data_IF_869164354766
#
_entry.id   IF_869164354766
#
_cell.length_a   1.000
_cell.length_b   1.000
_cell.length_c   1.000
_cell.angle_alpha   90.00
_cell.angle_beta   90.00
_cell.angle_gamma   90.00
#
_symmetry.space_group_name_H-M   'P 1'
#
loop_
_entity.id
_entity.type
_entity.pdbx_description
1 polymer ?
#
# COMPACT_ATOMS: atom_id res chain seq x y z
N UNK A 1 -18.31 11.93 1.75
CA UNK A 1 -17.09 11.28 1.51
C UNK A 1 -16.52 12.78 0.42
N UNK A 2 -15.02 12.42 0.26
CA UNK A 2 -14.34 13.18 -0.33
C UNK A 2 -13.33 12.15 -1.33
N UNK A 3 -13.77 12.61 -2.75
CA UNK A 3 -12.78 11.34 -3.97
C UNK A 3 -12.27 12.24 -4.90
N UNK A 4 -11.19 12.17 -5.31
CA UNK A 4 -10.14 12.69 -6.33
C UNK A 4 -9.52 11.88 -7.21
N UNK A 5 -9.67 11.17 -8.16
CA UNK A 5 -9.35 10.42 -8.92
C UNK A 5 -9.12 10.88 -10.92
N UNK A 6 -7.90 10.03 -10.94
CA UNK A 6 -7.57 10.46 -12.44
C UNK A 6 -7.62 8.87 -13.11
N UNK A 7 -8.37 8.54 -14.41
CA UNK A 7 -7.40 7.81 -15.06
C UNK A 7 -7.14 7.74 -16.38
N UNK A 8 -5.97 6.78 -16.99
CA UNK A 8 -5.67 7.12 -18.51
C UNK A 8 -6.14 6.19 -19.74
N UNK A 9 -6.72 7.25 -20.61
CA UNK A 9 -7.41 6.51 -21.88
C UNK A 9 -8.48 5.53 -21.34
N UNK A 10 -9.77 6.10 -20.98
CA UNK A 10 -11.15 5.31 -20.29
C UNK A 10 -10.91 4.83 -18.87
N UNK A 11 -11.72 4.77 -17.90
CA UNK A 11 -11.72 4.52 -16.74
C UNK A 11 -12.65 3.39 -16.21
N UNK A 12 -11.86 1.97 -17.35
CA UNK A 12 -12.36 0.81 -16.74
C UNK A 12 -11.49 0.13 -16.21
N UNK A 13 -11.59 -0.03 -14.88
CA UNK A 13 -10.99 -0.84 -13.96
C UNK A 13 -10.65 -2.32 -14.54
N UNK A 14 -9.29 -2.20 -14.58
CA UNK A 14 -9.02 -3.44 -14.58
C UNK A 14 -8.46 -4.17 -16.05
N UNK A 15 -7.01 -3.06 -16.19
CA UNK A 15 -6.60 -3.64 -17.29
C UNK A 15 -4.82 -4.29 -17.09
N UNK A 16 -4.72 -4.90 -18.23
CA UNK A 16 -3.39 -5.27 -18.20
C UNK A 16 -2.39 -4.77 -19.50
N UNK A 17 -1.72 -4.26 -19.27
CA UNK A 17 -0.85 -3.48 -20.75
C UNK A 17 0.64 -3.94 -20.13
N UNK A 18 1.49 -4.33 -21.21
CA UNK A 18 2.52 -5.02 -21.22
C UNK A 18 3.40 -4.00 -22.64
N UNK A 19 3.19 -3.43 -23.17
CA UNK A 19 3.57 -2.28 -24.27
C UNK A 19 4.99 -1.87 -23.31
N UNK A 20 4.69 -1.24 -22.47
CA UNK A 20 5.50 -0.58 -21.89
C UNK A 20 6.56 -1.01 -20.47
N UNK A 21 7.54 -0.77 -19.82
CA UNK A 21 7.64 -1.60 -18.48
C UNK A 21 6.67 -1.10 -17.52
N UNK A 22 6.25 0.01 -17.48
CA UNK A 22 5.32 0.55 -16.56
C UNK A 22 4.32 1.74 -16.75
N UNK A 23 2.82 1.38 -17.04
CA UNK A 23 1.82 1.74 -16.83
C UNK A 23 1.16 2.26 -15.73
N UNK A 24 0.68 3.21 -15.76
CA UNK A 24 -0.73 4.19 -14.78
C UNK A 24 -1.25 4.04 -15.18
N UNK A 25 -2.50 3.07 -15.03
CA UNK A 25 -4.06 2.99 -15.32
C UNK A 25 -4.65 3.58 -14.72
N UNK A 26 -4.99 4.09 -13.29
CA UNK A 26 -5.96 4.92 -12.60
C UNK A 26 -5.13 5.38 -11.59
N UNK A 27 -5.35 6.38 -10.61
CA UNK A 27 -4.88 7.11 -9.22
C UNK A 27 -5.86 7.55 -8.76
N UNK A 28 -5.87 7.63 -7.33
CA UNK A 28 -6.81 8.71 -6.62
C UNK A 28 -6.62 8.54 -5.17
N UNK A 29 -7.74 9.48 -4.66
CA UNK A 29 -8.04 9.43 -2.89
C UNK A 29 -8.75 9.44 -2.44
N UNK A 30 -8.92 8.90 -1.29
CA UNK A 30 -9.89 9.03 -0.42
C UNK A 30 -9.84 9.47 1.15
N UNK A 31 -10.92 10.32 0.90
CA UNK A 31 -11.23 10.90 2.81
C UNK A 31 -12.95 10.73 2.87
N UNK A 32 -13.04 9.51 4.37
CA UNK A 32 -14.38 9.43 4.60
C UNK A 32 -14.29 10.75 5.41
N UNK A 33 -15.79 11.52 5.06
CA UNK A 33 -16.36 12.38 5.97
C UNK A 33 -17.56 12.36 6.85
N UNK A 34 -18.82 11.49 5.83
CA UNK A 34 -20.08 11.39 6.64
C UNK A 34 -20.22 10.25 5.97
N UNK A 35 -19.53 9.46 5.52
CA UNK A 35 -20.23 7.66 5.14
C UNK A 35 -18.97 7.09 6.17
N UNK A 36 -20.07 6.21 7.29
CA UNK A 36 -19.45 5.37 8.29
C UNK A 36 -18.62 4.51 7.74
N UNK A 37 -18.74 3.79 6.96
CA UNK A 37 -17.16 2.76 6.11
C UNK A 37 -17.54 2.49 4.75
N UNK A 38 -16.37 2.36 4.23
CA UNK A 38 -16.20 2.29 2.87
C UNK A 38 -15.63 0.92 2.58
N UNK A 39 -16.14 -0.26 2.11
CA UNK A 39 -15.63 -1.25 2.28
C UNK A 39 -15.28 -2.21 0.49
N UNK A 40 -14.48 -2.36 0.46
CA UNK A 40 -14.12 -3.15 -0.68
C UNK A 40 -13.42 -4.67 -0.67
N UNK A 41 -14.32 -5.15 -1.73
CA UNK A 41 -13.77 -6.90 -2.15
C UNK A 41 -13.54 -7.18 -3.03
N UNK A 42 -13.00 -8.25 -3.38
CA UNK A 42 -12.87 -8.31 -5.00
C UNK A 42 -12.33 -9.65 -4.92
N UNK A 43 -12.79 -11.09 -5.08
CA UNK A 43 -12.59 -12.09 -4.66
C UNK A 43 -12.02 -12.96 -5.91
N UNK A 44 -11.55 -12.08 -7.12
CA UNK A 44 -10.59 -12.67 -7.87
C UNK A 44 -9.65 -11.54 -8.01
N UNK A 45 -9.50 -11.01 -6.77
CA UNK A 45 -8.53 -9.69 -7.59
C UNK A 45 -8.70 -8.31 -8.59
N UNK A 46 -7.79 -8.32 -9.14
CA UNK A 46 -7.42 -7.09 -10.11
C UNK A 46 -6.16 -7.82 -11.15
N UNK A 47 -5.94 -7.43 -12.33
CA UNK A 47 -5.06 -8.11 -13.69
C UNK A 47 -4.48 -7.17 -13.12
N UNK A 48 -4.09 -5.92 -12.25
CA UNK A 48 -3.23 -5.13 -12.69
C UNK A 48 -2.88 -5.06 -10.96
N UNK A 49 -1.34 -4.01 -10.64
CA UNK A 49 -0.67 -4.08 -9.05
C UNK A 49 -1.47 -2.85 -8.75
N UNK A 50 -2.08 -3.08 -7.59
CA UNK A 50 -2.31 -2.02 -6.96
C UNK A 50 -1.34 -1.61 -5.08
N UNK A 51 -1.35 -0.38 -5.61
CA UNK A 51 -0.61 0.32 -4.13
C UNK A 51 -1.01 1.62 -3.25
N UNK A 52 -1.62 1.39 -2.23
CA UNK A 52 -2.18 2.12 -1.58
C UNK A 52 -1.12 2.91 -0.62
N UNK A 53 -1.12 4.06 -0.17
CA UNK A 53 -0.75 4.85 1.00
C UNK A 53 -1.43 5.34 1.95
N UNK A 54 -1.36 5.15 3.05
CA UNK A 54 -2.59 5.35 4.31
C UNK A 54 -1.36 7.00 4.50
N UNK A 55 -2.05 7.47 4.63
CA UNK A 55 -1.62 9.17 4.32
C UNK A 55 -1.77 9.85 5.95
N UNK A 56 -3.08 9.49 6.62
CA UNK A 56 -3.75 9.48 7.79
C UNK A 56 -4.41 8.98 8.05
N UNK A 57 -4.67 8.63 9.58
CA UNK A 57 -5.45 7.81 10.10
C UNK A 57 -4.80 6.05 10.33
N UNK A 58 -5.51 5.16 10.07
CA UNK A 58 -5.70 3.37 10.31
C UNK A 58 -7.09 3.23 9.42
N UNK A 59 -6.12 2.00 8.38
CA UNK A 59 -7.17 1.13 7.49
C UNK A 59 -7.35 -0.14 8.06
N UNK A 60 -8.18 -0.94 7.42
CA UNK A 60 -8.45 -2.20 7.97
C UNK A 60 -8.40 -3.16 6.65
N UNK A 61 -7.08 -3.90 6.47
CA UNK A 61 -6.76 -5.18 5.49
C UNK A 61 -7.02 -6.91 5.96
N UNK A 62 -7.39 -7.52 5.13
CA UNK A 62 -7.24 -9.13 5.71
C UNK A 62 -6.54 -8.99 4.24
N UNK A 63 -5.76 -9.89 4.54
CA UNK A 63 -4.91 -11.19 4.02
C UNK A 63 -4.80 -12.59 4.43
N UNK A 64 -4.81 -13.90 3.83
CA UNK A 64 -5.01 -14.89 4.01
C UNK A 64 -6.12 -15.21 5.70
N UNK A 65 -7.18 -14.28 5.65
CA UNK A 65 -8.45 -14.46 6.22
C UNK A 65 -8.45 -13.84 7.58
N UNK A 66 -6.93 -13.19 7.61
CA UNK A 66 -6.38 -12.19 8.85
C UNK A 66 -6.51 -11.21 8.71
N UNK A 67 -7.11 -9.99 9.52
CA UNK A 67 -7.14 -8.77 10.06
C UNK A 67 -5.76 -7.98 10.39
N UNK A 68 -5.51 -7.29 9.80
CA UNK A 68 -4.19 -6.09 9.93
C UNK A 68 -4.62 -4.76 9.52
N UNK A 69 -4.10 -4.32 10.83
CA UNK A 69 -4.28 -2.75 10.74
C UNK A 69 -3.63 -2.06 10.64
N UNK A 70 -3.28 -1.11 9.24
CA UNK A 70 -2.34 -0.37 8.67
C UNK A 70 -2.52 0.73 8.83
N UNK A 71 -1.92 1.69 9.67
CA UNK A 71 -1.50 2.70 10.06
C UNK A 71 -1.11 3.66 8.82
N UNK A 72 -1.26 5.19 9.49
CA UNK A 72 -0.35 6.36 8.38
C UNK A 72 0.98 5.63 8.14
N UNK A 73 2.06 6.54 7.48
CA UNK A 73 3.19 6.46 6.92
C UNK A 73 3.32 4.98 6.49
N UNK A 74 2.83 3.55 6.31
CA UNK A 74 2.53 2.23 5.57
C UNK A 74 1.98 2.59 4.57
N UNK A 75 2.60 1.96 3.41
CA UNK A 75 1.84 1.45 1.78
C UNK A 75 1.59 -0.32 1.80
N UNK A 76 0.40 -0.18 1.28
CA UNK A 76 0.05 -1.80 0.84
C UNK A 76 0.21 -2.12 -0.53
N UNK A 77 0.69 -3.20 -0.97
CA UNK A 77 0.67 -4.01 -2.41
C UNK A 77 -0.04 -4.89 -2.67
N UNK A 78 -1.01 -5.30 -3.31
CA UNK A 78 -1.46 -6.28 -4.46
C UNK A 78 -1.11 -6.35 -5.39
N UNK A 79 -0.67 -7.66 -5.62
CA UNK A 79 -0.03 -7.95 -7.02
C UNK A 79 -1.66 -8.16 -7.93
N UNK A 80 -1.29 -8.66 -9.06
CA UNK A 80 -2.49 -9.26 -10.08
C UNK A 80 -3.28 -10.61 -9.75
N UNK A 81 -4.35 -10.50 -9.83
CA UNK A 81 -5.14 -11.84 -9.59
C UNK A 81 -5.52 -12.08 -7.67
N UNK A 82 -4.99 -10.82 -6.84
CA UNK A 82 -4.54 -11.09 -5.46
C UNK A 82 -6.16 -10.81 -5.02
N UNK A 83 -6.65 -11.40 -3.92
CA UNK A 83 -7.97 -11.38 -3.13
C UNK A 83 -7.73 -9.85 -2.68
N UNK A 84 -8.90 -9.08 -2.79
CA UNK A 84 -8.49 -7.87 -2.85
C UNK A 84 -10.13 -7.85 -1.09
N UNK A 85 -9.43 -7.21 -0.05
CA UNK A 85 -10.37 -7.02 1.38
C UNK A 85 -10.16 -6.50 2.21
N UNK A 86 -10.57 -5.11 1.90
CA UNK A 86 -10.67 -3.85 2.81
C UNK A 86 -11.39 -3.19 3.58
N UNK A 87 -11.21 -2.15 4.55
CA UNK A 87 -12.51 -1.28 4.86
C UNK A 87 -11.38 -0.45 5.64
N UNK A 88 -12.46 1.08 5.12
CA UNK A 88 -12.48 2.18 5.83
C UNK A 88 -12.91 2.95 6.70
N UNK A 89 -13.32 3.18 7.97
CA UNK A 89 -13.82 3.23 8.95
C UNK A 89 -13.89 4.59 9.01
N UNK A 90 -14.86 5.83 8.87
CA UNK A 90 -14.68 6.92 9.27
C UNK A 90 -14.42 7.52 10.78
N UNK A 91 -14.44 6.76 11.64
CA UNK A 91 -14.32 6.87 13.03
C UNK A 91 -12.56 6.88 12.98
N UNK A 92 -11.72 6.22 12.20
CA UNK A 92 -10.22 6.09 11.97
C UNK A 92 -9.61 7.22 10.76
N UNK A 93 -9.99 7.58 10.65
CA UNK A 93 -10.15 9.21 9.53
C UNK A 93 -9.27 8.71 8.66
N UNK A 94 -9.52 7.92 7.90
CA UNK A 94 -8.49 7.43 6.58
C UNK A 94 -8.58 8.50 6.10
N UNK A 95 -6.98 8.56 5.43
CA UNK A 95 -6.50 9.34 3.98
C UNK A 95 -5.80 8.13 3.28
N UNK A 96 -5.99 8.18 2.44
CA UNK A 96 -5.49 7.00 1.29
C UNK A 96 -5.42 7.32 0.10
N UNK A 97 -4.40 7.25 -0.21
CA UNK A 97 -3.78 7.41 -1.92
C UNK A 97 -3.81 6.30 -1.90
N UNK A 98 -4.22 5.88 -3.94
CA UNK A 98 -3.90 4.19 -4.37
C UNK A 98 -3.37 4.89 -5.73
N UNK A 99 -2.60 3.45 -6.56
CA UNK A 99 -2.25 3.88 -7.99
C UNK A 99 -2.75 2.48 -8.14
N UNK A 100 -3.21 2.05 -9.34
CA UNK A 100 -3.40 1.09 -9.81
C UNK A 100 -2.25 1.28 -11.07
N UNK A 101 -1.55 0.46 -11.10
CA UNK A 101 -0.43 0.12 -12.63
C UNK A 101 0.01 -1.43 -13.05
N UNK A 102 0.55 -1.33 -14.13
CA UNK A 102 0.60 -2.74 -14.90
C UNK A 102 1.87 -2.48 -16.01
N UNK A 103 2.86 -2.96 -16.81
CA UNK A 103 3.39 -2.87 -17.41
C UNK A 103 4.46 -4.37 -17.28
N UNK A 104 5.23 -4.32 -18.65
CA UNK A 104 6.10 -5.50 -18.96
C UNK A 104 7.27 -5.57 -17.92
N UNK A 105 7.70 -4.85 -17.16
CA UNK A 105 9.00 -4.69 -16.32
C UNK A 105 8.72 -4.30 -14.66
N UNK A 106 7.06 -4.40 -14.40
CA UNK A 106 7.11 -3.86 -12.95
C UNK A 106 7.39 -4.59 -12.25
N UNK A 107 7.98 -6.40 -12.06
CA UNK A 107 8.43 -6.88 -11.22
C UNK A 107 10.30 -6.48 -10.49
N UNK A 108 10.73 -6.27 -12.06
CA UNK A 108 12.16 -5.85 -11.97
C UNK A 108 12.17 -4.68 -11.33
N UNK A 109 11.74 -3.51 -11.23
CA UNK A 109 10.91 -2.26 -11.02
C UNK A 109 10.93 -2.15 -9.63
N UNK A 110 9.84 -2.95 -8.95
CA UNK A 110 9.44 -2.99 -7.73
C UNK A 110 11.01 -3.27 -6.87
N UNK A 111 11.58 -5.12 -7.74
CA UNK A 111 12.99 -5.34 -6.58
C UNK A 111 13.60 -3.93 -6.78
N UNK A 112 14.19 -3.51 -7.88
CA UNK A 112 15.22 -2.38 -8.32
C UNK A 112 14.76 -1.20 -6.51
N UNK A 113 13.48 -1.00 -6.54
CA UNK A 113 13.40 0.03 -5.21
C UNK A 113 12.91 -0.89 -3.81
N UNK A 114 13.78 -2.11 -4.16
CA UNK A 114 13.67 -3.14 -2.88
C UNK A 114 11.74 -3.31 -2.21
N UNK A 115 11.42 -3.15 -3.05
CA UNK A 115 9.65 -3.54 -2.92
C UNK A 115 9.74 -5.32 -3.21
N UNK A 116 9.52 -5.72 -2.04
CA UNK A 116 9.00 -7.42 -2.02
C UNK A 116 7.65 -7.69 -2.08
N UNK A 117 7.71 -8.70 -2.96
CA UNK A 117 6.21 -9.18 -3.75
C UNK A 117 5.76 -9.92 -2.83
N UNK A 118 6.23 -10.61 -1.73
CA UNK A 118 5.88 -11.72 -0.48
C UNK A 118 5.75 -10.47 0.90
N UNK A 119 5.54 -9.14 0.59
CA UNK A 119 4.97 -8.79 1.54
C UNK A 119 4.03 -7.97 1.47
N UNK A 120 2.68 -7.47 2.19
CA UNK A 120 2.22 -6.85 1.21
C UNK A 120 1.95 -5.26 2.15
N UNK A 121 2.22 -5.31 3.39
CA UNK A 121 2.39 -3.95 3.98
C UNK A 121 3.83 -3.56 4.44
N UNK A 122 4.30 -2.48 4.23
CA UNK A 122 5.94 -1.87 4.57
C UNK A 122 5.95 -0.58 4.94
N UNK A 123 6.42 -0.04 5.84
CA UNK A 123 6.08 1.18 6.46
C UNK A 123 7.21 2.20 5.21
N UNK A 124 6.57 3.15 5.46
CA UNK A 124 7.30 4.12 4.51
C UNK A 124 7.59 5.39 4.99
N UNK A 125 6.97 6.09 6.27
CA UNK A 125 7.13 7.03 6.46
C UNK A 125 5.80 7.83 6.42
N UNK A 126 5.66 9.13 7.67
CA UNK A 126 4.60 9.89 6.88
C UNK A 126 5.50 11.66 6.26
N UNK A 127 5.26 11.02 4.82
CA UNK A 127 6.40 12.40 4.65
C UNK A 127 5.07 12.90 3.49
N UNK A 128 5.12 14.44 3.65
CA UNK A 128 4.53 15.51 2.86
C UNK A 128 3.93 15.78 1.29
N UNK A 129 5.80 15.22 1.12
CA UNK A 129 6.10 15.04 -0.28
C UNK A 129 5.58 13.67 -1.03
N UNK A 130 5.10 12.66 -1.00
CA UNK A 130 4.19 11.47 -0.82
C UNK A 130 2.37 12.07 -1.36
N UNK A 131 1.98 12.89 -0.77
CA UNK A 131 0.61 13.73 -0.93
C UNK A 131 0.72 14.68 -2.25
N UNK A 132 1.86 15.57 -1.88
CA UNK A 132 2.24 16.19 -3.39
C UNK A 132 2.47 15.18 -4.53
N UNK A 133 3.15 14.15 -4.29
CA UNK A 133 3.59 13.39 -5.30
C UNK A 133 2.26 12.76 -6.28
N UNK A 134 1.70 12.21 -5.34
CA UNK A 134 -0.19 11.57 -5.32
C UNK A 134 -0.63 12.11 -6.39
N UNK A 135 -0.63 13.63 -5.69
CA UNK A 135 -2.02 14.92 -6.39
C UNK A 135 -1.58 14.69 -7.54
N UNK A 136 -0.13 15.09 -7.70
CA UNK A 136 0.41 15.35 -8.95
C UNK A 136 0.33 14.50 -10.01
N UNK A 137 0.27 13.21 -9.87
CA UNK A 137 0.09 11.77 -10.73
C UNK A 137 -1.06 11.89 -11.11
N UNK A 138 -2.59 12.25 -10.31
CA UNK A 138 -3.42 12.46 -10.32
C UNK A 138 -4.06 13.29 -11.02
N UNK A 139 -3.58 14.35 -10.91
CA UNK A 139 -4.27 15.91 -11.78
C UNK A 139 -3.45 15.33 -13.50
N UNK A 140 -2.57 14.69 -13.39
CA UNK A 140 -1.96 14.02 -14.82
C UNK A 140 -2.68 13.07 -15.53
N UNK A 141 -3.12 12.06 -15.12
CA UNK A 141 -3.96 10.88 -15.29
C UNK A 141 -5.59 11.83 -15.39
N UNK A 142 -6.04 12.80 -14.65
CA UNK A 142 -7.09 13.86 -15.21
C UNK A 142 -6.70 14.58 -16.57
N UNK A 143 -5.74 14.90 -17.16
CA UNK A 143 -5.69 15.84 -17.61
C UNK A 143 -5.17 15.38 -18.98
N UNK A 144 -5.60 14.23 -19.27
CA UNK A 144 -5.38 13.23 -20.32
C UNK A 144 -4.06 13.83 -21.70
N UNK A 145 -3.68 14.87 -21.51
CA UNK A 145 -3.21 15.54 -22.24
C UNK A 145 -1.60 15.50 -22.24
N UNK A 146 -1.21 15.09 -21.43
CA UNK A 146 0.25 14.91 -20.90
C UNK A 146 0.92 13.03 -20.86
N UNK A 147 1.94 13.28 -21.72
CA UNK A 147 2.49 11.71 -22.72
C UNK A 147 3.33 11.11 -21.25
N UNK A 148 2.66 9.64 -21.66
CA UNK A 148 2.83 8.42 -20.80
C UNK A 148 4.03 8.27 -20.25
N UNK A 149 5.12 8.98 -20.43
CA UNK A 149 6.64 9.28 -20.41
C UNK A 149 6.64 10.09 -18.53
N UNK A 150 5.78 11.23 -18.45
CA UNK A 150 5.92 12.20 -17.52
C UNK A 150 5.38 11.90 -16.18
N UNK A 151 3.88 10.32 -16.74
CA UNK A 151 3.76 9.66 -15.18
C UNK A 151 4.57 8.82 -14.71
N UNK A 152 5.25 8.00 -15.81
CA UNK A 152 6.28 7.00 -15.83
C UNK A 152 7.88 7.70 -14.68
N UNK A 153 8.05 8.85 -14.92
CA UNK A 153 9.01 9.14 -14.12
C UNK A 153 8.49 9.88 -12.73
N UNK A 154 6.90 9.92 -12.64
CA UNK A 154 6.76 10.16 -11.31
C UNK A 154 6.55 9.21 -10.53
N UNK A 155 6.05 8.32 -11.00
CA UNK A 155 5.92 6.81 -10.24
C UNK A 155 7.32 6.14 -9.83
N UNK A 156 8.39 6.98 -10.53
CA UNK A 156 9.48 6.08 -10.23
C UNK A 156 9.96 6.98 -9.22
N UNK A 157 9.60 8.40 -9.09
CA UNK A 157 9.93 9.61 -7.94
C UNK A 157 8.66 8.69 -6.53
N UNK A 158 8.06 8.16 -6.75
CA UNK A 158 7.27 7.49 -5.41
C UNK A 158 8.32 6.91 -4.84
N UNK A 159 8.10 5.68 -5.52
CA UNK A 159 9.33 4.58 -5.64
C UNK A 159 11.03 4.81 -5.48
N UNK A 160 11.52 5.86 -5.69
CA UNK A 160 12.56 6.19 -5.08
C UNK A 160 12.48 7.05 -3.85
N UNK A 161 11.51 7.86 -3.22
CA UNK A 161 11.19 8.47 -2.14
C UNK A 161 10.69 7.58 -1.04
N UNK A 162 10.26 6.28 -1.36
CA UNK A 162 10.03 5.27 -0.69
C UNK A 162 11.35 4.60 -0.37
N UNK A 163 12.44 4.15 -1.31
CA UNK A 163 13.70 3.54 -1.53
C UNK A 163 14.34 4.33 -0.34
N UNK A 164 14.37 5.82 -0.12
CA UNK A 164 15.33 6.80 0.74
C UNK A 164 14.46 6.61 2.21
N UNK A 165 13.24 6.62 2.30
CA UNK A 165 12.71 6.42 3.51
C UNK A 165 13.08 5.10 4.36
N UNK A 166 12.71 4.28 3.69
CA UNK A 166 13.00 2.56 3.94
C UNK A 166 14.40 2.30 4.55
N UNK A 167 14.78 3.17 3.80
CA UNK A 167 16.94 3.13 3.85
C UNK A 167 16.72 3.66 5.39
N UNK A 168 16.68 4.91 5.56
CA UNK A 168 16.81 5.61 6.81
C UNK A 168 16.04 4.95 8.16
N UNK A 169 15.23 4.30 7.39
CA UNK A 169 14.32 3.84 9.19
C UNK A 169 14.75 2.36 8.59
N UNK A 170 15.22 1.43 8.46
CA UNK A 170 15.90 -0.20 8.72
C UNK A 170 16.77 0.14 9.64
N UNK A 171 17.14 0.98 9.93
CA UNK A 171 18.33 1.07 11.41
C UNK A 171 17.31 1.50 12.63
N UNK A 172 15.67 1.15 12.50
CA UNK A 172 14.70 1.22 13.55
C UNK A 172 14.01 -0.28 13.96
N UNK A 173 14.61 -1.30 14.25
CA UNK A 173 13.78 -2.74 14.63
C UNK A 173 12.27 -2.64 14.46
N UNK A 174 11.49 -3.31 13.96
CA UNK A 174 10.05 -3.26 14.27
C UNK A 174 10.10 -3.07 15.91
N UNK A 175 9.20 -2.73 16.54
CA UNK A 175 8.20 -2.49 17.35
C UNK A 175 7.76 -4.14 17.79
N UNK A 176 8.46 -4.63 18.17
CA UNK A 176 7.65 -6.12 18.67
C UNK A 176 6.10 -5.84 19.03
N UNK A 177 4.90 -6.59 18.56
CA UNK A 177 3.37 -6.71 19.57
C UNK A 177 3.49 -7.39 20.20
N UNK A 178 3.16 -6.59 20.68
CA UNK A 178 2.58 -7.25 22.38
C UNK A 178 2.32 -9.07 22.71
N UNK A 179 1.82 -9.47 21.34
CA UNK A 179 1.68 -10.59 21.57
C UNK A 179 3.53 -11.87 21.37
N UNK A 180 3.57 -11.36 21.15
CA UNK A 180 5.13 -11.77 20.61
C UNK A 180 6.21 -12.23 22.31
N UNK A 181 5.25 -11.19 23.18
CA UNK A 181 6.09 -10.77 24.25
C UNK A 181 5.50 -11.94 25.52
N UNK A 182 4.05 -12.38 25.28
CA UNK A 182 3.84 -13.08 25.92
C UNK A 182 4.20 -14.73 26.02
N UNK A 183 4.51 -14.55 24.72
CA UNK A 183 4.88 -16.29 24.20
C UNK A 183 5.84 -16.57 24.71
N UNK A 184 7.17 -15.76 25.12
CA UNK A 184 8.08 -15.92 25.41
C UNK A 184 8.12 -15.75 27.03
N UNK A 185 7.52 -15.30 27.88
CA UNK A 185 6.94 -15.49 29.29
C UNK A 185 6.61 -16.90 29.48
N UNK A 186 5.63 -17.55 28.85
CA UNK A 186 5.12 -19.30 29.04
C UNK A 186 6.55 -20.35 28.96
N UNK A 187 7.60 -19.65 28.27
CA UNK A 187 8.47 -21.02 27.93
C UNK A 187 9.77 -21.07 28.91
N UNK A 188 9.53 -19.63 29.81
CA UNK A 188 10.93 -19.57 31.11
C UNK A 188 10.21 -20.21 32.32
N UNK A 189 9.45 -20.79 32.28
CA UNK A 189 8.59 -20.79 33.93
C UNK A 189 8.49 -22.48 33.75
N UNK A 190 8.72 -23.38 32.82
CA UNK A 190 8.72 -24.80 33.22
C UNK A 190 9.93 -25.38 33.26
N UNK A 191 10.99 -25.10 33.34
CA UNK A 191 11.97 -25.70 33.64
C UNK A 191 13.17 -25.37 34.66
N UNK A 192 12.31 -25.40 36.17
CA UNK A 192 12.68 -25.21 37.16
C UNK A 192 11.22 -25.83 38.18
N UNK A 193 11.24 -26.93 38.29
CA UNK A 193 11.58 -28.31 39.03
C UNK A 193 11.36 -30.02 38.41
N UNK A 194 12.29 -30.23 38.59
CA UNK A 194 12.74 -31.70 38.62
C UNK A 194 14.07 -31.61 39.31
N UNK A 195 14.74 -31.66 40.33
CA UNK A 195 16.01 -32.66 40.94
C UNK A 195 15.91 -32.08 42.25
N UNK A 196 14.91 -32.80 43.69
CA UNK A 196 15.66 -33.39 44.89
C UNK A 196 14.36 -34.39 44.85
N UNK A 197 14.69 -35.40 44.83
CA UNK A 197 14.19 -36.83 45.57
C UNK A 197 14.95 -37.95 45.21
#
# INVERSE_FOLDING_TARGET
MYINSGYLNNPRTDFKDNSTPLVVGSCGTYRLKTRPKLPTYRQKGRRDYQILYVANGKTHFWFDGREEIVSAGHMVLYKPEEIQKYVYYLEDNPEVFWIHFTGSDVKNILAYHGISLDEHVFYCGVLPDYKVLFRKIIQECSCAAMGTRTILHRCSTIFCCWWTASSVNRKKPPAMSKSKLNARRLTSTRTITQRSA
#
